data_IF_662092898402
#
_entry.id   IF_662092898402
#
_cell.length_a   1.000
_cell.length_b   1.000
_cell.length_c   1.000
_cell.angle_alpha   90.00
_cell.angle_beta   90.00
_cell.angle_gamma   90.00
#
_symmetry.space_group_name_H-M   'P 1'
#
loop_
_entity.id
_entity.type
_entity.pdbx_description
1 polymer ?
#
# COMPACT_ATOMS: atom_id res chain seq x y z
N UNK A 1 -4.29 12.27 26.33
CA UNK A 1 -3.09 11.29 26.21
C UNK A 1 -2.25 11.83 25.02
N UNK A 2 -0.81 12.42 24.91
CA UNK A 2 -0.46 13.17 24.27
C UNK A 2 0.39 11.29 23.19
N UNK A 3 0.18 11.29 22.12
CA UNK A 3 0.87 10.26 21.92
C UNK A 3 2.48 10.44 21.06
N UNK A 4 2.55 12.01 20.78
CA UNK A 4 3.69 12.27 20.06
C UNK A 4 5.10 13.05 21.01
N UNK A 5 4.91 12.66 21.99
CA UNK A 5 5.74 12.94 23.10
C UNK A 5 7.29 11.92 22.93
N UNK A 6 8.55 12.21 23.04
CA UNK A 6 9.59 12.09 23.29
C UNK A 6 10.46 11.63 21.65
N UNK A 7 11.63 11.08 21.99
CA UNK A 7 11.93 10.80 21.00
C UNK A 7 11.52 9.71 19.94
N UNK A 8 11.85 9.30 18.73
CA UNK A 8 11.78 8.25 17.78
C UNK A 8 11.82 6.92 18.99
N UNK A 9 13.16 6.73 19.19
CA UNK A 9 13.86 5.73 19.99
C UNK A 9 12.90 5.20 21.00
N UNK A 10 12.70 6.53 21.94
CA UNK A 10 11.80 6.45 23.01
C UNK A 10 10.18 5.99 22.56
N UNK A 11 9.79 6.63 21.52
CA UNK A 11 8.33 5.70 21.11
C UNK A 11 7.97 4.16 20.68
N UNK A 12 9.75 4.19 20.27
CA UNK A 12 9.40 2.69 19.68
C UNK A 12 9.77 1.74 20.60
N UNK A 13 10.71 2.43 21.26
CA UNK A 13 10.39 1.39 23.22
C UNK A 13 9.27 1.27 23.46
N UNK A 14 8.43 1.80 23.90
CA UNK A 14 7.03 2.08 24.41
C UNK A 14 6.39 1.45 23.44
N UNK A 15 6.57 1.54 22.29
CA UNK A 15 5.80 0.20 21.43
C UNK A 15 5.88 -1.18 21.31
N UNK A 16 7.14 -1.12 21.69
CA UNK A 16 7.52 -2.56 22.02
C UNK A 16 6.83 -3.43 23.44
N UNK A 17 6.84 -2.39 24.30
CA UNK A 17 6.91 -2.45 25.30
C UNK A 17 5.23 -3.09 25.54
N UNK A 18 4.40 -2.31 24.85
CA UNK A 18 2.90 -2.11 24.78
C UNK A 18 2.88 -3.79 24.28
N UNK A 19 3.52 -4.11 22.90
CA UNK A 19 3.10 -5.41 22.16
C UNK A 19 3.38 -5.96 23.17
N UNK A 20 4.15 -6.49 23.40
CA UNK A 20 5.01 -7.14 24.85
C UNK A 20 3.87 -7.75 26.01
N UNK A 21 3.24 -6.42 26.20
CA UNK A 21 2.48 -6.55 27.58
C UNK A 21 0.96 -6.29 26.88
N UNK A 22 0.22 -6.60 26.22
CA UNK A 22 -0.45 -6.76 25.29
C UNK A 22 -1.11 -8.26 25.62
N UNK A 23 -2.70 -8.22 25.84
CA UNK A 23 -3.35 -9.70 26.09
C UNK A 23 -3.97 -9.97 24.32
N UNK A 24 -4.29 -9.33 23.42
CA UNK A 24 -4.75 -8.91 22.36
C UNK A 24 -3.81 -8.08 21.27
N UNK A 25 -3.75 -8.50 20.22
CA UNK A 25 -3.43 -7.27 19.34
C UNK A 25 -4.18 -7.27 17.89
N UNK A 26 -5.07 -5.50 18.04
CA UNK A 26 -5.49 -5.65 16.70
C UNK A 26 -5.17 -4.57 15.28
N UNK A 27 -4.71 -5.40 14.34
CA UNK A 27 -3.83 -4.62 13.13
C UNK A 27 -5.21 -3.71 12.28
N UNK A 28 -5.41 -2.33 12.56
CA UNK A 28 -5.84 -1.69 11.32
C UNK A 28 -4.97 -1.13 10.04
N UNK A 29 -5.37 -1.36 9.22
CA UNK A 29 -4.42 -0.93 8.21
C UNK A 29 -4.90 -1.18 6.49
N UNK A 30 -4.64 0.21 5.77
CA UNK A 30 -4.82 0.18 4.65
C UNK A 30 -4.41 0.54 3.64
N UNK A 31 -4.41 1.22 2.73
CA UNK A 31 -3.56 1.38 1.56
C UNK A 31 -2.28 2.27 1.60
N UNK A 32 -2.05 2.79 2.95
CA UNK A 32 -0.94 3.46 3.71
C UNK A 32 0.16 2.38 4.22
N UNK A 33 -0.69 1.32 4.42
CA UNK A 33 0.64 0.01 4.65
C UNK A 33 1.15 -0.38 3.22
N UNK A 34 0.39 -0.57 2.27
CA UNK A 34 0.22 -0.81 0.79
C UNK A 34 1.78 0.21 0.11
N UNK A 35 1.54 1.45 0.32
CA UNK A 35 2.39 2.38 0.11
C UNK A 35 3.95 2.31 0.60
N UNK A 36 3.65 2.19 2.00
CA UNK A 36 4.90 1.68 2.41
C UNK A 36 5.94 0.37 2.51
N UNK A 37 5.31 -0.35 1.65
CA UNK A 37 5.66 -1.71 0.66
C UNK A 37 6.02 -1.71 -0.53
N UNK A 38 5.69 -0.47 -0.54
CA UNK A 38 6.23 0.28 -2.29
C UNK A 38 5.31 0.12 -3.23
N UNK A 39 3.68 -0.03 -2.82
CA UNK A 39 2.65 -0.66 -4.02
C UNK A 39 2.17 1.23 -4.01
N UNK A 40 2.75 2.13 -4.30
CA UNK A 40 2.81 3.33 -4.98
C UNK A 40 1.27 3.27 -6.32
N UNK A 41 0.81 4.64 -6.53
CA UNK A 41 -0.47 4.22 -7.08
C UNK A 41 0.01 6.18 -8.19
N UNK A 42 1.08 6.36 -7.60
CA UNK A 42 1.36 7.74 -8.58
C UNK A 42 2.87 7.63 -8.86
N UNK A 43 3.70 8.68 -9.57
CA UNK A 43 4.97 8.83 -9.96
C UNK A 43 5.62 7.91 -10.56
N UNK A 44 7.03 7.17 -10.20
CA UNK A 44 7.77 6.34 -11.20
C UNK A 44 6.88 5.11 -11.40
N UNK A 45 6.05 4.57 -10.27
CA UNK A 45 5.60 3.08 -10.24
C UNK A 45 4.35 3.22 -11.36
N UNK A 46 3.79 4.02 -11.26
CA UNK A 46 2.85 4.53 -12.32
C UNK A 46 2.94 4.29 -13.87
N UNK A 47 3.91 5.16 -14.16
CA UNK A 47 4.72 5.57 -15.10
C UNK A 47 5.25 4.67 -15.66
N UNK A 48 5.40 3.56 -15.15
CA UNK A 48 6.62 2.47 -15.37
C UNK A 48 4.84 1.11 -16.02
N UNK A 49 4.35 1.39 -15.62
CA UNK A 49 3.55 0.19 -15.90
C UNK A 49 2.23 0.54 -16.53
N UNK A 50 2.01 1.93 -16.40
CA UNK A 50 1.04 2.53 -16.90
C UNK A 50 1.16 3.75 -18.13
N UNK A 51 2.13 3.51 -18.67
CA UNK A 51 2.89 4.66 -19.42
C UNK A 51 2.00 4.87 -20.88
N UNK A 52 1.42 3.77 -20.92
CA UNK A 52 0.42 3.77 -22.43
C UNK A 52 -0.87 4.38 -22.28
N UNK A 53 -1.13 3.92 -20.78
CA UNK A 53 -2.63 4.99 -20.72
C UNK A 53 -2.70 6.38 -20.18
N UNK A 54 -1.32 6.57 -19.67
CA UNK A 54 -1.09 8.03 -19.25
C UNK A 54 -0.98 8.67 -20.81
N UNK A 55 -0.03 8.02 -21.33
CA UNK A 55 -0.18 8.84 -22.87
C UNK A 55 -0.88 8.98 -23.54
N UNK A 56 -2.28 8.28 -23.93
CA UNK A 56 -3.30 8.07 -24.44
C UNK A 56 -4.30 9.21 -23.81
N UNK A 57 -4.72 8.55 -22.78
CA UNK A 57 -6.09 9.36 -22.12
C UNK A 57 -5.84 10.77 -21.39
N UNK A 58 -4.32 10.93 -20.52
CA UNK A 58 -3.71 11.79 -20.01
C UNK A 58 -4.10 11.98 -18.39
N UNK A 59 -4.38 10.66 -17.44
CA UNK A 59 -4.48 10.29 -16.05
C UNK A 59 -3.15 10.20 -15.91
N UNK A 60 -2.82 10.42 -14.33
CA UNK A 60 -1.21 10.55 -14.03
C UNK A 60 -1.08 9.79 -12.73
N UNK A 61 -2.11 8.94 -12.19
CA UNK A 61 -2.40 7.98 -11.04
C UNK A 61 -3.19 7.03 -11.33
N UNK A 62 -3.27 5.61 -10.37
CA UNK A 62 -4.38 4.98 -10.14
C UNK A 62 -5.99 5.32 -10.03
N UNK A 63 -5.94 5.92 -9.33
CA UNK A 63 -7.41 6.32 -8.67
C UNK A 63 -7.99 7.41 -9.66
N UNK A 64 -7.31 8.19 -10.80
CA UNK A 64 -7.85 9.03 -11.51
C UNK A 64 -7.95 8.35 -12.85
N UNK A 65 -7.03 7.35 -13.13
CA UNK A 65 -6.98 6.19 -13.83
C UNK A 65 -8.50 5.45 -13.80
N UNK A 66 -8.30 4.74 -12.68
CA UNK A 66 -9.92 3.58 -12.59
C UNK A 66 -11.43 4.59 -12.61
N UNK A 67 -11.15 5.60 -12.46
CA UNK A 67 -12.25 6.35 -12.50
C UNK A 67 -12.70 6.67 -13.42
N UNK A 68 -11.58 7.74 -14.73
CA UNK A 68 -11.54 7.58 -16.48
C UNK A 68 -11.84 6.48 -16.87
N UNK A 69 -11.42 5.11 -16.86
CA UNK A 69 -11.66 3.95 -17.93
C UNK A 69 -12.98 3.89 -17.70
N UNK A 70 -13.91 4.25 -16.29
CA UNK A 70 -15.21 3.42 -16.39
C UNK A 70 -15.85 4.25 -17.38
N UNK A 71 -15.86 5.15 -18.20
CA UNK A 71 -16.29 6.04 -18.81
C UNK A 71 -15.80 5.06 -20.57
N UNK A 72 -15.04 4.76 -20.63
CA UNK A 72 -14.53 4.06 -21.70
C UNK A 72 -15.52 2.48 -22.18
N UNK A 73 -14.97 2.51 -23.21
CA UNK A 73 -15.28 0.56 -23.69
C UNK A 73 -15.17 -0.32 -22.50
N UNK A 74 -16.44 -0.84 -22.32
CA UNK A 74 -15.57 -1.94 -21.27
C UNK A 74 -14.23 -3.08 -21.82
N UNK A 75 -13.81 -3.15 -22.90
CA UNK A 75 -12.56 -3.74 -23.22
C UNK A 75 -11.26 -3.06 -22.74
N UNK A 76 -11.87 -1.86 -22.74
CA UNK A 76 -10.43 -1.07 -22.19
C UNK A 76 -10.43 -0.71 -20.77
N UNK A 77 -11.45 -0.88 -20.53
CA UNK A 77 -11.59 -0.86 -18.96
C UNK A 77 -11.30 -2.15 -17.75
N UNK A 78 -11.71 -3.17 -19.21
CA UNK A 78 -10.97 -4.19 -18.04
C UNK A 78 -9.08 -4.37 -18.59
N UNK A 79 -8.58 -4.14 -19.66
CA UNK A 79 -7.45 -4.40 -19.50
C UNK A 79 -6.72 -2.98 -18.75
N UNK A 80 -6.97 -2.24 -18.26
CA UNK A 80 -6.84 -1.07 -17.37
C UNK A 80 -6.73 -2.14 -15.79
N UNK A 81 -7.91 -2.41 -15.74
CA UNK A 81 -8.36 -3.09 -14.36
C UNK A 81 -7.40 -4.71 -14.16
N UNK A 82 -7.25 -5.26 -15.22
CA UNK A 82 -6.54 -6.07 -15.20
C UNK A 82 -5.16 -6.23 -14.45
N UNK A 83 -4.60 -5.17 -15.59
CA UNK A 83 -3.31 -4.52 -14.98
C UNK A 83 -3.15 -4.48 -13.81
N UNK A 84 -4.26 -3.43 -13.20
CA UNK A 84 -3.78 -2.76 -11.73
C UNK A 84 -3.93 -4.10 -10.75
N UNK A 85 -5.40 -4.76 -11.29
CA UNK A 85 -5.15 -5.83 -9.77
C UNK A 85 -3.68 -6.44 -9.86
N UNK A 86 -3.19 -7.00 -11.01
CA UNK A 86 -2.00 -7.72 -11.40
C UNK A 86 -0.96 -7.04 -10.14
N UNK A 87 -0.38 -5.98 -10.70
CA UNK A 87 0.83 -5.26 -10.23
C UNK A 87 0.44 -4.78 -8.66
N UNK A 88 -1.00 -4.71 -8.19
CA UNK A 88 -1.31 -4.26 -6.69
C UNK A 88 -1.86 -5.58 -6.05
N UNK A 89 -1.96 -6.26 -6.34
CA UNK A 89 -2.59 -7.85 -5.65
C UNK A 89 -1.74 -8.93 -6.02
N UNK A 90 -1.15 -9.38 -7.09
CA UNK A 90 -0.44 -10.37 -7.42
C UNK A 90 1.13 -10.29 -7.54
N UNK A 91 1.72 -9.43 -7.75
CA UNK A 91 3.19 -9.00 -7.89
C UNK A 91 3.99 -9.05 -6.82
N UNK A 92 4.82 -9.30 -6.76
CA UNK A 92 5.66 -9.65 -5.33
C UNK A 92 5.97 -7.92 -4.72
N UNK A 93 5.65 -7.53 -3.31
CA UNK A 93 5.81 -6.22 -2.97
C UNK A 93 7.33 -5.51 -3.15
N UNK A 94 7.71 -4.13 -3.50
CA UNK A 94 8.95 -3.85 -3.34
C UNK A 94 9.19 -3.96 -2.17
N UNK A 95 8.90 -4.01 -1.07
CA UNK A 95 9.93 -3.85 0.52
C UNK A 95 8.48 -4.57 0.99
N UNK A 96 9.77 -5.32 2.24
CA UNK A 96 9.28 -6.53 2.75
C UNK A 96 8.58 -6.17 4.18
N UNK A 97 7.41 -5.26 3.93
CA UNK A 97 6.72 -4.62 5.19
C UNK A 97 5.38 -5.80 5.53
N UNK A 98 4.76 -6.31 4.55
CA UNK A 98 4.13 -7.41 4.98
C UNK A 98 4.53 -8.58 5.81
N UNK A 99 6.19 -8.95 5.36
CA UNK A 99 6.47 -10.12 5.87
C UNK A 99 6.82 -9.75 7.40
N UNK A 100 7.82 -8.66 7.43
CA UNK A 100 8.16 -7.92 8.83
C UNK A 100 6.63 -7.80 9.68
N UNK A 101 5.47 -7.32 9.33
CA UNK A 101 4.32 -7.36 10.16
C UNK A 101 4.28 -8.55 10.88
N UNK A 102 3.85 -9.31 10.00
CA UNK A 102 3.57 -10.97 10.04
C UNK A 102 4.55 -12.02 10.97
N UNK A 103 5.80 -11.14 10.94
CA UNK A 103 6.63 -11.90 11.57
C UNK A 103 6.86 -11.56 13.13
N UNK A 104 6.62 -10.12 12.62
CA UNK A 104 6.14 -9.41 14.23
C UNK A 104 5.00 -10.59 15.09
N UNK A 105 4.15 -10.33 14.63
CA UNK A 105 3.00 -10.80 15.13
C UNK A 105 2.89 -12.22 15.75
N UNK A 106 3.78 -12.99 14.89
CA UNK A 106 3.94 -14.26 15.11
C UNK A 106 5.26 -14.53 16.28
N UNK A 107 5.90 -13.28 16.01
CA UNK A 107 6.53 -13.52 18.37
C UNK A 107 5.58 -13.22 19.08
N UNK A 108 4.63 -12.94 18.99
CA UNK A 108 4.17 -12.03 20.52
C UNK A 108 2.78 -13.60 20.84
N UNK A 109 3.37 -14.98 21.18
CA UNK A 109 2.65 -15.71 21.15
C UNK A 109 3.22 -16.03 23.09
#
# INVERSE_FOLDING_TARGET
MSYGKGTREEQILRLQKEIKDADAIVIGAGAGLSTSAGFTYSGDRFQKYFFDFEEKYGFHDMYSGGFYVMRLDPEISWAYWARNIYINRYMKAPKPVYERLLTLVREQD
#
